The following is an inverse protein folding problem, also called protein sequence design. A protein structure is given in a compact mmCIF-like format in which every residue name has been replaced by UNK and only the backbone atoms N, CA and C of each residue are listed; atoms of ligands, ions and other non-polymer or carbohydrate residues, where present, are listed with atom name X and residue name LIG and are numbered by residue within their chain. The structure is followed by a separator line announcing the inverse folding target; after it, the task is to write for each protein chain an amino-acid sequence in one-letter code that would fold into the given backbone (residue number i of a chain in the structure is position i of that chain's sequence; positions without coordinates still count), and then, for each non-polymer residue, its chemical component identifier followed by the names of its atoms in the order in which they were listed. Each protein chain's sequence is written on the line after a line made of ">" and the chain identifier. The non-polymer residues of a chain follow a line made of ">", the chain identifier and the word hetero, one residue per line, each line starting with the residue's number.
data_IF_797359202592
#
_entry.id   IF_797359202592
#
_cell.length_a   1.000
_cell.length_b   1.000
_cell.length_c   1.000
_cell.angle_alpha   90.00
_cell.angle_beta   90.00
_cell.angle_gamma   90.00
#
_symmetry.space_group_name_H-M   'P 1'
#
loop_
_entity.id
_entity.type
_entity.pdbx_description
1 polymer ?
#
# COMPACT_ATOMS: atom_id res chain seq x y z
N UNK A 1 33.43 -17.67 -26.85
CA UNK A 1 31.24 -17.63 -26.98
C UNK A 1 31.53 -17.55 -28.55
N UNK A 2 30.42 -18.63 -28.66
CA UNK A 2 29.72 -18.95 -29.77
C UNK A 2 28.79 -17.85 -29.92
N UNK A 3 29.14 -17.20 -31.24
CA UNK A 3 27.98 -15.59 -32.16
C UNK A 3 26.58 -16.37 -32.43
N UNK A 4 25.75 -15.74 -31.59
CA UNK A 4 24.35 -16.34 -32.56
C UNK A 4 24.14 -15.83 -33.57
N UNK A 5 23.34 -16.72 -34.08
CA UNK A 5 23.01 -16.21 -35.79
C UNK A 5 23.16 -15.16 -36.22
N UNK A 6 24.78 -15.04 -37.31
CA UNK A 6 25.05 -13.44 -37.95
C UNK A 6 24.08 -13.16 -39.14
N UNK A 7 23.05 -13.65 -39.08
CA UNK A 7 21.88 -13.07 -40.23
C UNK A 7 20.77 -11.93 -39.57
N UNK A 8 20.72 -11.69 -38.28
CA UNK A 8 20.15 -11.01 -37.51
C UNK A 8 21.04 -9.88 -36.57
N UNK A 9 22.17 -10.01 -36.79
CA UNK A 9 23.35 -8.81 -35.85
C UNK A 9 24.61 -8.45 -36.84
N UNK A 10 24.07 -7.45 -36.82
CA UNK A 10 25.05 -6.44 -37.91
C UNK A 10 25.54 -5.62 -37.25
N UNK A 11 27.28 -5.60 -37.51
CA UNK A 11 28.26 -4.68 -37.12
C UNK A 11 28.80 -3.81 -37.92
N UNK A 12 28.18 -2.53 -38.05
CA UNK A 12 29.01 -1.64 -38.71
C UNK A 12 30.10 -0.29 -37.97
N UNK A 13 31.08 -0.68 -37.78
CA UNK A 13 32.17 0.18 -37.05
C UNK A 13 31.88 0.66 -35.63
N UNK A 14 30.92 1.47 -35.32
CA UNK A 14 30.65 1.99 -34.14
C UNK A 14 29.08 0.82 -33.61
N UNK A 15 28.36 0.72 -34.59
CA UNK A 15 27.38 0.68 -34.26
C UNK A 15 27.07 -1.10 -34.65
N UNK A 16 26.11 -1.89 -33.48
CA UNK A 16 25.51 -2.97 -33.37
C UNK A 16 24.74 -3.21 -33.47
N UNK A 17 23.80 -3.27 -34.41
CA UNK A 17 22.18 -3.32 -34.85
C UNK A 17 21.75 -5.15 -34.86
N UNK A 18 20.35 -4.92 -34.20
CA UNK A 18 19.73 -6.41 -34.10
C UNK A 18 18.48 -5.95 -34.93
N UNK A 19 18.28 -7.06 -36.27
CA UNK A 19 17.48 -6.81 -36.92
C UNK A 19 16.00 -7.66 -36.83
N UNK A 20 16.58 -8.46 -35.38
CA UNK A 20 15.17 -8.89 -34.64
C UNK A 20 15.99 -9.49 -33.25
N UNK A 21 15.23 -8.99 -32.08
CA UNK A 21 15.58 -9.43 -30.64
C UNK A 21 15.15 -10.89 -30.43
N UNK A 22 16.02 -11.66 -29.11
CA UNK A 22 15.62 -12.76 -28.86
C UNK A 22 15.47 -12.36 -27.25
N UNK A 23 15.04 -13.17 -26.41
CA UNK A 23 15.30 -13.26 -24.98
C UNK A 23 16.80 -13.80 -24.68
N UNK A 24 17.22 -14.58 -25.64
CA UNK A 24 18.73 -14.98 -25.36
C UNK A 24 19.88 -13.99 -25.65
N UNK A 25 19.53 -12.86 -26.20
CA UNK A 25 20.32 -11.55 -26.83
C UNK A 25 20.36 -10.66 -25.32
N UNK A 26 19.75 -11.20 -23.98
CA UNK A 26 20.08 -10.56 -23.02
C UNK A 26 21.66 -11.06 -22.51
N UNK A 27 21.92 -10.05 -21.99
CA UNK A 27 23.54 -9.54 -21.94
C UNK A 27 24.25 -8.12 -21.80
N UNK A 28 26.02 -8.34 -21.18
CA UNK A 28 26.15 -7.39 -21.26
C UNK A 28 27.65 -7.28 -22.56
N UNK A 29 26.92 -6.16 -23.87
CA UNK A 29 28.02 -5.89 -24.59
C UNK A 29 28.26 -5.26 -24.43
N UNK A 30 30.38 -5.54 -24.91
CA UNK A 30 31.05 -4.29 -24.71
C UNK A 30 32.16 -4.24 -26.02
N UNK A 31 31.79 -2.59 -26.12
CA UNK A 31 32.46 -2.11 -27.40
C UNK A 31 33.61 -2.02 -27.01
N UNK A 32 34.46 -2.00 -27.70
CA UNK A 32 36.41 -1.94 -27.63
C UNK A 32 36.73 -1.16 -28.93
N UNK A 33 37.56 -0.19 -28.59
CA UNK A 33 38.32 0.72 -29.10
C UNK A 33 39.46 0.25 -28.76
N UNK A 34 40.55 0.56 -29.97
CA UNK A 34 41.73 0.47 -30.33
C UNK A 34 42.85 0.81 -30.79
N UNK A 35 43.66 1.56 -30.25
CA UNK A 35 44.90 2.24 -31.23
C UNK A 35 46.33 1.46 -31.18
N UNK A 36 47.25 2.11 -31.82
CA UNK A 36 48.49 1.56 -31.22
C UNK A 36 49.17 1.99 -30.16
N UNK A 37 48.56 2.69 -28.74
CA UNK A 37 48.91 3.32 -28.01
C UNK A 37 48.30 2.35 -26.69
N UNK A 38 47.32 1.71 -26.88
CA UNK A 38 46.00 1.13 -26.03
C UNK A 38 45.03 0.86 -26.10
N UNK A 39 44.22 -0.01 -25.41
CA UNK A 39 42.44 -0.12 -26.08
C UNK A 39 42.04 0.18 -24.69
N UNK A 40 40.71 1.33 -25.33
CA UNK A 40 39.35 1.52 -23.98
C UNK A 40 38.15 0.52 -24.10
N UNK A 41 37.67 0.63 -23.20
CA UNK A 41 35.89 -0.27 -23.58
C UNK A 41 35.18 0.44 -22.83
N UNK A 42 33.90 0.54 -23.64
CA UNK A 42 32.64 0.72 -22.46
C UNK A 42 31.89 -0.69 -22.58
N UNK A 43 30.65 -0.77 -21.10
CA UNK A 43 29.53 -1.51 -21.33
C UNK A 43 28.44 -1.24 -20.92
N UNK A 44 27.65 -2.32 -22.23
CA UNK A 44 26.17 -1.68 -21.79
C UNK A 44 25.55 -2.70 -21.96
N UNK A 45 24.48 -3.15 -20.39
CA UNK A 45 23.50 -3.99 -20.61
C UNK A 45 22.54 -4.46 -21.22
N UNK A 46 22.17 -4.98 -21.80
CA UNK A 46 20.99 -4.89 -22.91
C UNK A 46 19.59 -6.08 -22.23
N UNK A 47 18.70 -4.89 -21.84
CA UNK A 47 17.52 -6.12 -21.51
C UNK A 47 16.25 -6.74 -22.62
N UNK A 48 16.33 -7.78 -22.78
CA UNK A 48 14.80 -8.07 -24.13
C UNK A 48 13.95 -8.62 -22.66
N UNK A 49 12.27 -8.34 -23.45
CA UNK A 49 11.16 -8.31 -22.92
C UNK A 49 10.49 -9.02 -23.89
N UNK A 50 9.99 -10.18 -23.24
CA UNK A 50 8.82 -10.96 -23.57
C UNK A 50 7.89 -10.50 -23.43
N UNK A 51 6.82 -9.83 -24.80
CA UNK A 51 5.34 -8.80 -24.48
C UNK A 51 4.51 -10.10 -24.27
N UNK A 52 4.55 -11.37 -24.74
CA UNK A 52 3.79 -12.14 -24.62
C UNK A 52 4.07 -13.49 -23.19
N UNK A 53 5.21 -12.94 -22.49
CA UNK A 53 5.34 -13.46 -20.92
C UNK A 53 4.17 -12.73 -20.02
N UNK A 54 3.22 -13.33 -20.14
CA UNK A 54 1.97 -12.82 -19.16
C UNK A 54 2.63 -13.17 -17.47
N UNK A 55 2.95 -11.81 -16.95
CA UNK A 55 2.79 -12.41 -15.48
C UNK A 55 4.27 -12.61 -14.67
N UNK A 56 5.28 -12.40 -15.50
CA UNK A 56 6.56 -12.75 -14.75
C UNK A 56 6.83 -11.16 -14.19
N UNK A 57 6.31 -11.00 -13.54
CA UNK A 57 6.59 -9.57 -12.80
C UNK A 57 7.27 -10.16 -11.21
N UNK A 58 8.61 -11.03 -11.50
CA UNK A 58 9.22 -12.67 -10.58
C UNK A 58 9.33 -11.26 -9.33
N UNK A 59 9.25 -9.94 -8.96
CA UNK A 59 9.69 -9.21 -8.07
C UNK A 59 8.83 -8.70 -6.83
N UNK A 60 7.76 -8.59 -7.85
CA UNK A 60 7.20 -7.20 -7.41
C UNK A 60 5.51 -7.70 -6.73
N UNK A 61 5.26 -8.99 -6.69
CA UNK A 61 4.19 -9.26 -5.92
C UNK A 61 4.91 -9.61 -4.57
N UNK A 62 6.09 -10.21 -4.69
CA UNK A 62 6.88 -10.44 -2.98
C UNK A 62 6.89 -8.73 -2.38
N UNK A 63 7.17 -7.78 -2.88
CA UNK A 63 7.00 -6.92 -2.31
C UNK A 63 6.10 -5.96 -1.92
N UNK A 64 5.04 -5.73 -3.49
CA UNK A 64 3.66 -5.45 -2.60
C UNK A 64 3.13 -6.13 -1.73
N UNK A 65 2.78 -7.65 -1.77
CA UNK A 65 2.74 -8.55 -0.50
C UNK A 65 3.06 -8.07 0.94
N UNK A 66 4.90 -8.02 0.89
CA UNK A 66 5.33 -7.51 2.21
C UNK A 66 4.55 -6.04 2.68
N UNK A 67 4.75 -5.39 1.62
CA UNK A 67 4.15 -4.07 2.32
C UNK A 67 2.75 -3.98 2.58
N UNK A 68 1.78 -4.29 1.89
CA UNK A 68 0.26 -4.99 2.36
C UNK A 68 0.54 -5.45 3.76
N UNK A 69 1.11 -6.30 4.02
CA UNK A 69 1.46 -7.54 4.91
C UNK A 69 1.53 -6.49 6.14
N UNK A 70 2.23 -5.76 6.26
CA UNK A 70 2.93 -4.79 7.32
C UNK A 70 2.27 -3.96 7.88
N UNK A 71 1.39 -2.96 6.08
CA UNK A 71 -0.10 -1.86 6.78
C UNK A 71 -0.77 -2.82 7.85
N UNK A 72 -1.11 -3.95 7.52
CA UNK A 72 -2.63 -4.90 7.87
C UNK A 72 -1.73 -5.17 9.33
N UNK A 73 -1.23 -5.64 9.31
CA UNK A 73 -0.02 -5.88 10.67
C UNK A 73 -0.10 -4.80 12.00
N UNK A 74 0.59 -3.73 11.26
CA UNK A 74 0.43 -2.30 12.40
C UNK A 74 -0.87 -1.75 12.38
N UNK A 75 -1.74 -1.54 11.46
CA UNK A 75 -2.97 -1.33 11.95
C UNK A 75 -3.99 -1.78 12.77
N UNK A 76 -3.76 -3.43 12.37
CA UNK A 76 -4.30 -4.26 13.90
C UNK A 76 -4.00 -4.27 15.30
N UNK A 77 -2.88 -4.37 15.28
CA UNK A 77 -1.69 -3.92 16.59
C UNK A 77 -2.61 -2.29 16.69
N UNK A 78 -2.43 -1.47 16.16
CA UNK A 78 -2.86 -0.22 17.01
C UNK A 78 -4.51 -0.13 17.51
N UNK A 79 -5.42 -0.90 16.31
CA UNK A 79 -6.31 -1.22 16.68
C UNK A 79 -6.65 -2.15 18.46
N UNK A 80 -5.67 -2.83 18.57
CA UNK A 80 -5.87 -3.85 19.32
C UNK A 80 -5.34 -2.81 20.99
N UNK A 81 -4.34 -1.95 20.84
CA UNK A 81 -3.73 -1.10 21.58
C UNK A 81 -4.85 -0.23 21.87
N UNK A 82 -5.22 0.22 20.77
CA UNK A 82 -6.30 1.85 21.48
C UNK A 82 -7.68 1.09 22.02
N UNK A 83 -7.91 0.09 21.54
CA UNK A 83 -9.10 -0.88 22.25
C UNK A 83 -9.02 -1.53 23.78
N UNK A 84 -7.68 -1.82 24.14
CA UNK A 84 -7.36 -2.53 25.49
C UNK A 84 -7.23 -0.89 25.98
N UNK A 85 -6.31 0.69 25.27
CA UNK A 85 -6.23 2.01 26.36
C UNK A 85 -7.90 2.41 26.53
N UNK A 86 -8.56 1.89 25.43
CA UNK A 86 -9.91 2.84 25.91
C UNK A 86 -11.00 1.46 26.73
N UNK A 87 -11.05 0.63 26.44
CA UNK A 87 -11.08 -0.54 27.59
C UNK A 87 -10.56 -0.15 28.98
N UNK A 88 -9.48 0.13 29.12
CA UNK A 88 -8.94 0.87 30.80
C UNK A 88 -8.92 2.17 30.97
N UNK A 89 -9.23 3.13 29.58
CA UNK A 89 -9.57 4.58 30.03
C UNK A 89 -11.44 4.52 30.04
N UNK A 90 -12.09 4.04 29.83
CA UNK A 90 -13.19 3.90 29.60
C UNK A 90 -14.18 3.02 30.68
N UNK A 91 -13.32 3.40 31.80
CA UNK A 91 -14.04 3.42 33.04
C UNK A 91 -14.14 4.93 33.16
N UNK A 92 -14.08 5.48 32.37
CA UNK A 92 -14.33 7.24 32.44
C UNK A 92 -15.11 7.48 31.86
N UNK A 93 -16.49 7.57 31.48
CA UNK A 93 -17.43 8.49 31.13
C UNK A 93 -17.82 8.69 29.51
N UNK A 94 -18.81 8.15 29.11
CA UNK A 94 -19.85 8.07 28.73
C UNK A 94 -20.85 7.85 28.83
N UNK A 95 -21.18 8.48 30.35
CA UNK A 95 -23.07 8.46 30.68
C UNK A 95 -22.82 9.91 30.65
N UNK A 96 -24.22 10.54 29.70
CA UNK A 96 -24.41 11.77 30.11
C UNK A 96 -25.24 11.81 31.06
N UNK A 97 -24.85 12.00 32.39
CA UNK A 97 -25.64 11.84 33.82
C UNK A 97 -26.21 13.27 33.29
N UNK A 98 -27.90 13.45 33.57
CA UNK A 98 -28.07 14.35 33.54
C UNK A 98 -27.74 15.11 34.31
N UNK A 99 -27.40 16.33 34.44
CA UNK A 99 -27.11 17.32 35.59
C UNK A 99 -28.37 18.09 36.96
N UNK A 100 -28.03 17.14 37.22
CA UNK A 100 -29.64 17.36 38.40
C UNK A 100 -29.66 16.51 39.30
N UNK A 101 -29.00 15.22 39.47
CA UNK A 101 -29.70 13.86 40.28
C UNK A 101 -28.78 14.23 41.83
N UNK A 102 -27.81 15.36 42.04
CA UNK A 102 -26.83 15.80 43.07
C UNK A 102 -27.64 15.89 44.20
N UNK A 103 -28.66 16.70 44.17
CA UNK A 103 -29.77 17.40 45.19
C UNK A 103 -30.95 16.77 45.52
N UNK A 104 -31.12 15.66 44.86
CA UNK A 104 -32.44 14.51 45.54
C UNK A 104 -32.22 13.72 46.36
N UNK A 105 -32.53 13.59 47.44
CA UNK A 105 -32.27 12.07 48.14
C UNK A 105 -33.21 11.05 48.55
N UNK A 106 -33.90 10.94 46.96
CA UNK A 106 -34.16 9.41 46.57
C UNK A 106 -34.73 9.74 45.38
N UNK A 107 -34.55 8.46 44.26
CA UNK A 107 -35.02 8.55 42.77
C UNK A 107 -36.65 9.02 42.63
N UNK A 108 -37.15 8.97 43.50
CA UNK A 108 -38.56 9.43 43.53
C UNK A 108 -38.96 10.51 43.26
N UNK A 109 -38.05 11.47 44.13
CA UNK A 109 -38.25 13.28 43.90
C UNK A 109 -37.48 13.95 42.90
N UNK A 110 -36.34 12.91 42.02
CA UNK A 110 -35.75 12.99 40.77
C UNK A 110 -36.95 13.21 39.43
N UNK A 111 -37.91 12.59 39.86
CA UNK A 111 -38.99 12.51 38.43
C UNK A 111 -39.74 13.77 38.47
N UNK A 112 -40.00 14.05 39.51
CA UNK A 112 -41.63 15.00 39.67
C UNK A 112 -41.06 16.67 39.57
N UNK A 113 -39.51 16.64 39.67
CA UNK A 113 -38.82 17.86 39.42
C UNK A 113 -38.37 17.74 37.69
N UNK A 114 -38.24 17.03 37.19
CA UNK A 114 -37.80 16.89 35.39
C UNK A 114 -38.92 17.53 34.66
N UNK A 115 -39.74 17.61 35.10
CA UNK A 115 -41.01 18.27 34.09
C UNK A 115 -41.84 19.18 34.48
N UNK A 116 -40.82 19.97 34.57
CA UNK A 116 -40.75 21.79 34.83
C UNK A 116 -40.43 22.31 33.25
N UNK A 117 -40.72 22.37 32.40
CA UNK A 117 -40.61 23.77 31.68
C UNK A 117 -39.77 23.83 30.83
N UNK A 118 -39.97 22.80 29.61
CA UNK A 118 -39.00 23.26 28.15
C UNK A 118 -39.55 22.58 26.99
N UNK A 119 -41.02 23.03 25.92
CA UNK A 119 -41.36 22.45 25.20
C UNK A 119 -40.50 22.89 23.91
N UNK A 120 -39.86 22.09 23.48
CA UNK A 120 -39.59 21.83 22.14
C UNK A 120 -38.57 20.22 21.68
N UNK A 121 -39.35 19.63 21.45
CA UNK A 121 -38.54 18.12 20.82
C UNK A 121 -39.52 17.47 20.03
N UNK A 122 -39.51 18.01 18.71
CA UNK A 122 -40.55 17.60 17.22
C UNK A 122 -40.61 15.83 17.60
N UNK A 123 -41.86 15.47 17.72
CA UNK A 123 -42.21 14.07 16.94
C UNK A 123 -41.51 13.37 15.96
N UNK A 124 -41.50 12.71 15.95
CA UNK A 124 -40.85 11.43 14.80
C UNK A 124 -41.75 9.98 15.06
N UNK A 125 -42.86 10.44 13.92
CA UNK A 125 -43.33 8.90 14.30
C UNK A 125 -42.89 7.82 13.13
N UNK A 126 -42.59 6.76 13.32
CA UNK A 126 -42.29 6.24 11.93
C UNK A 126 -43.64 4.70 12.26
N UNK A 127 -43.44 5.65 10.56
CA UNK A 127 -44.95 4.07 10.43
C UNK A 127 -44.52 2.50 10.11
N UNK A 128 -45.04 1.46 10.45
CA UNK A 128 -44.61 0.41 9.98
C UNK A 128 -45.27 -0.43 9.02
N UNK A 129 -45.04 -0.91 8.11
CA UNK A 129 -46.05 -1.63 6.96
C UNK A 129 -46.34 -3.34 7.34
#
# INVERSE_FOLDING_TARGET
>A
GELPDLDRIIVEGRELTFTSLNKTDNGTYRCEASNHLGTNSAEYVLYVYDPNALGQHGTDHALIGGVVAVVVFVTLCLIIVLGRYLARHKGTYLTNEAKGADDAPDADTAIINAEGNHAHAEEKKEYFI
#
